data_IF_494870765312
#
_entry.id   IF_494870765312
#
_cell.length_a   1.000
_cell.length_b   1.000
_cell.length_c   1.000
_cell.angle_alpha   90.00
_cell.angle_beta   90.00
_cell.angle_gamma   90.00
#
_symmetry.space_group_name_H-M   'P 1'
#
loop_
_entity.id
_entity.type
_entity.pdbx_description
1 polymer ?
#
# COMPACT_ATOMS: atom_id res chain seq x y z
N UNK A 1 -27.46 -5.99 -10.80
CA UNK A 1 -26.87 -4.45 -10.40
C UNK A 1 -25.55 -4.96 -10.85
N UNK A 2 -25.41 -4.58 -11.70
CA UNK A 2 -23.23 -4.21 -12.14
C UNK A 2 -22.69 -3.62 -11.51
N UNK A 3 -22.21 -3.53 -10.02
CA UNK A 3 -21.37 -2.48 -9.24
C UNK A 3 -20.24 -3.08 -10.25
N UNK A 4 -19.91 -1.28 -10.45
CA UNK A 4 -19.27 -0.92 -11.19
C UNK A 4 -18.06 -0.46 -10.05
N UNK A 5 -17.14 -1.19 -9.66
CA UNK A 5 -16.44 -1.27 -8.79
C UNK A 5 -15.00 0.47 -9.09
N UNK A 6 -15.43 1.26 -8.34
CA UNK A 6 -14.32 2.73 -8.59
C UNK A 6 -13.48 2.17 -7.91
N UNK A 7 -11.91 2.69 -9.11
CA UNK A 7 -10.16 1.74 -8.71
C UNK A 7 -9.99 4.04 -8.34
N UNK A 8 -9.74 4.13 -7.49
CA UNK A 8 -9.01 5.46 -7.44
C UNK A 8 -7.60 5.12 -7.89
N UNK A 9 -7.48 6.34 -9.28
CA UNK A 9 -6.36 6.28 -9.50
C UNK A 9 -5.29 6.30 -8.91
N UNK A 10 -4.05 4.79 -9.25
CA UNK A 10 -3.00 5.21 -8.34
C UNK A 10 -2.00 6.49 -8.03
N UNK A 11 -1.29 6.52 -6.95
CA UNK A 11 -0.72 7.56 -6.39
C UNK A 11 0.31 7.15 -6.21
N UNK A 12 1.62 7.55 -6.23
CA UNK A 12 3.36 7.10 -5.62
C UNK A 12 3.22 8.25 -4.07
N UNK A 13 3.71 7.79 -3.52
CA UNK A 13 4.55 8.04 -2.45
C UNK A 13 5.84 7.93 -2.13
N UNK A 14 6.24 9.15 -1.77
CA UNK A 14 7.76 9.34 -1.47
C UNK A 14 8.42 8.96 0.27
N UNK A 15 8.72 7.93 0.86
CA UNK A 15 9.36 8.12 2.31
C UNK A 15 10.62 7.99 2.24
N UNK A 16 10.71 9.51 3.29
CA UNK A 16 12.45 9.22 3.57
C UNK A 16 12.90 8.30 4.64
N UNK A 17 14.10 8.35 5.23
CA UNK A 17 14.00 6.74 6.30
C UNK A 17 13.46 7.57 7.76
N UNK A 18 13.04 6.40 8.02
CA UNK A 18 12.80 6.15 9.00
C UNK A 18 11.16 6.77 9.21
N UNK A 19 10.62 6.99 8.35
CA UNK A 19 9.08 6.68 8.09
C UNK A 19 8.04 5.78 7.64
N UNK A 20 6.75 6.32 8.18
CA UNK A 20 5.93 4.87 7.70
C UNK A 20 4.35 5.72 7.03
N UNK A 21 4.19 5.07 6.33
CA UNK A 21 2.54 4.94 5.59
C UNK A 21 2.11 4.44 6.47
N UNK A 22 0.64 4.41 7.60
CA UNK A 22 -0.48 4.15 7.78
C UNK A 22 -1.72 4.51 7.13
N UNK A 23 -1.96 3.36 7.08
CA UNK A 23 -3.75 3.23 6.18
C UNK A 23 -4.88 2.51 7.07
N UNK A 24 -6.01 2.79 6.78
CA UNK A 24 -7.38 1.05 7.61
C UNK A 24 -7.94 1.34 6.08
N UNK A 25 -8.33 -0.25 5.89
CA UNK A 25 -9.10 -0.17 5.01
C UNK A 25 -10.11 -1.29 5.43
N UNK A 26 -11.36 -1.35 4.99
CA UNK A 26 -12.81 -1.45 5.52
C UNK A 26 -12.68 -2.97 5.13
N UNK A 27 -13.61 -4.07 5.50
CA UNK A 27 -13.54 -4.99 5.22
C UNK A 27 -14.45 -5.43 3.82
N UNK A 28 -15.08 -4.38 3.30
CA UNK A 28 -15.26 -4.38 2.06
C UNK A 28 -14.51 -3.27 0.93
N UNK A 29 -13.46 -3.30 1.49
CA UNK A 29 -12.65 -2.35 0.78
C UNK A 29 -11.30 -2.80 0.21
N UNK A 30 -10.06 -2.56 -0.90
CA UNK A 30 -8.98 -3.19 -0.80
C UNK A 30 -7.83 -1.98 -1.34
N UNK A 31 -7.07 -2.13 -0.68
CA UNK A 31 -5.73 -1.28 -0.75
C UNK A 31 -4.97 -2.63 -1.58
N UNK A 32 -4.21 -1.48 -2.83
CA UNK A 32 -3.19 -2.58 -3.57
C UNK A 32 -1.94 -1.25 -3.32
N UNK A 33 -0.98 -1.82 -2.74
CA UNK A 33 0.60 -1.32 -2.96
C UNK A 33 1.81 -1.82 -3.26
N UNK A 34 2.39 -1.05 -3.82
CA UNK A 34 3.60 -1.66 -4.25
C UNK A 34 4.78 -1.07 -4.81
N UNK A 35 5.88 -1.45 -3.74
CA UNK A 35 7.14 -1.03 -4.09
C UNK A 35 7.95 -0.74 -4.96
N UNK A 36 8.07 0.18 -5.36
CA UNK A 36 8.48 0.84 -6.71
C UNK A 36 10.39 1.03 -6.78
N UNK A 37 10.73 1.91 -5.61
CA UNK A 37 12.06 1.63 -5.10
C UNK A 37 12.42 1.83 -3.59
N UNK A 38 13.67 1.25 -3.20
CA UNK A 38 14.07 1.55 -2.57
C UNK A 38 14.06 0.11 -1.15
N UNK A 39 13.73 0.12 0.37
CA UNK A 39 13.33 -0.76 0.96
C UNK A 39 11.96 -0.53 1.49
N UNK A 40 11.38 -1.45 2.15
CA UNK A 40 9.70 -1.39 2.64
C UNK A 40 9.56 -2.66 3.39
N UNK A 41 8.83 -2.28 4.27
CA UNK A 41 8.47 -3.64 5.61
C UNK A 41 7.14 -3.00 5.85
N UNK A 42 6.37 -4.53 5.73
CA UNK A 42 5.02 -4.19 6.70
C UNK A 42 5.33 -5.34 8.07
N UNK A 43 5.84 -4.71 9.56
CA UNK A 43 5.75 -5.57 10.52
C UNK A 43 6.82 -6.37 10.61
N UNK A 44 7.97 -6.06 10.13
CA UNK A 44 9.04 -7.04 10.00
C UNK A 44 9.39 -7.67 8.88
N UNK A 45 8.25 -7.81 7.85
CA UNK A 45 7.75 -8.30 6.85
C UNK A 45 8.87 -7.64 5.52
N UNK A 46 9.47 -8.26 4.88
CA UNK A 46 10.01 -6.88 3.61
C UNK A 46 9.09 -7.14 2.23
N UNK A 47 8.76 -6.22 1.47
CA UNK A 47 8.06 -6.33 0.35
C UNK A 47 9.06 -6.00 -0.41
N UNK A 48 8.72 -7.25 -1.52
CA UNK A 48 9.47 -7.38 -3.07
C UNK A 48 9.26 -5.99 -3.68
N UNK A 49 10.78 -5.32 -4.76
CA UNK A 49 10.34 -4.32 -4.98
C UNK A 49 9.43 -4.90 -6.53
N UNK A 50 8.03 -4.15 -7.14
CA UNK A 50 7.63 -4.70 -8.20
C UNK A 50 6.85 -5.76 -7.77
N UNK A 51 6.08 -5.51 -6.89
CA UNK A 51 4.96 -6.83 -6.39
C UNK A 51 4.17 -6.10 -6.12
N UNK A 52 2.81 -6.81 -6.60
CA UNK A 52 1.70 -5.89 -6.06
C UNK A 52 0.86 -6.72 -4.55
N UNK A 53 0.96 -5.90 -3.63
CA UNK A 53 0.50 -6.63 -2.23
C UNK A 53 -0.82 -5.98 -2.14
N UNK A 54 -2.03 -7.44 -1.85
CA UNK A 54 -3.39 -6.25 -1.68
C UNK A 54 -3.41 -6.93 -0.22
N UNK A 55 -4.43 -5.84 0.64
CA UNK A 55 -4.80 -5.50 1.72
C UNK A 55 -6.55 -5.13 1.90
N UNK A 56 -6.89 -5.78 3.12
CA UNK A 56 -8.35 -5.45 2.93
C UNK A 56 -8.72 -6.03 4.84
N UNK A 57 -9.74 -5.31 4.91
CA UNK A 57 -10.11 -5.31 6.94
C UNK A 57 -8.95 -5.20 8.05
N UNK A 58 -7.95 -4.71 7.53
CA UNK A 58 -6.75 -4.05 8.64
C UNK A 58 -6.86 -2.70 8.73
N UNK A 59 -5.85 -2.10 9.63
CA UNK A 59 -4.71 -1.57 10.06
C UNK A 59 -3.58 -1.45 9.34
N UNK A 60 -2.74 -1.21 8.98
CA UNK A 60 -1.23 -1.39 8.66
C UNK A 60 -0.38 -0.24 9.01
N UNK A 61 1.14 -0.19 8.58
CA UNK A 61 1.95 0.82 8.28
C UNK A 61 2.69 0.20 7.64
N UNK A 62 3.22 0.24 6.35
CA UNK A 62 4.48 -0.12 5.64
C UNK A 62 5.66 1.40 6.24
N UNK A 63 6.68 0.40 6.75
CA UNK A 63 7.62 0.94 7.46
C UNK A 63 8.77 1.06 6.67
N UNK A 64 9.73 2.19 6.26
CA UNK A 64 10.95 2.26 5.74
C UNK A 64 12.07 3.01 6.56
N UNK A 65 13.14 1.89 6.86
CA UNK A 65 14.65 2.59 7.11
C UNK A 65 15.68 3.36 6.65
N UNK A 66 15.06 3.07 5.42
CA UNK A 66 16.20 3.87 4.14
C UNK A 66 15.51 4.80 3.36
N UNK A 67 14.00 5.21 3.14
CA UNK A 67 13.89 5.94 2.20
C UNK A 67 13.00 4.70 1.14
N UNK A 68 11.69 5.05 0.38
CA UNK A 68 11.45 4.00 -0.57
C UNK A 68 9.90 5.10 -1.15
N UNK A 69 10.03 4.42 -1.99
CA UNK A 69 8.66 4.74 -3.22
C UNK A 69 7.60 3.81 -3.19
N UNK A 70 6.47 4.10 -3.42
CA UNK A 70 5.27 3.33 -2.75
C UNK A 70 4.64 3.66 -4.07
N UNK A 71 3.93 2.66 -4.58
CA UNK A 71 2.67 2.89 -5.38
C UNK A 71 1.26 2.45 -4.58
N UNK A 72 0.07 3.57 -4.53
CA UNK A 72 -1.20 2.99 -3.76
C UNK A 72 -2.38 3.08 -4.40
N UNK A 73 -3.15 2.12 -4.92
CA UNK A 73 -4.55 2.41 -5.05
C UNK A 73 -5.35 1.77 -3.93
N UNK A 74 -6.65 2.56 -4.26
CA UNK A 74 -7.51 2.18 -3.73
C UNK A 74 -8.95 1.28 -4.23
N UNK A 75 -10.04 0.52 -3.90
CA UNK A 75 -10.69 -0.07 -4.50
C UNK A 75 -11.85 -0.46 -3.36
N UNK A 76 -13.07 0.41 -3.95
CA UNK A 76 -14.01 -0.24 -3.75
C UNK A 76 -15.05 -1.53 -4.55
N UNK A 77 -15.52 -2.33 -3.28
CA UNK A 77 -15.65 -3.97 -3.80
C UNK A 77 -17.45 -3.98 -4.04
#
# INVERSE_FOLDING_TARGET
TTNTATTEPPRTIELDSDHEFRFEVEFNKKVTIKLLKGTAEVFGTELAIGVTYTFTGRKAAVYTWHGCSLEISFLLL
#
